data_IF_286627378260
#
_entry.id   IF_286627378260
#
_cell.length_a   1.000
_cell.length_b   1.000
_cell.length_c   1.000
_cell.angle_alpha   90.00
_cell.angle_beta   90.00
_cell.angle_gamma   90.00
#
_symmetry.space_group_name_H-M   'P 1'
#
loop_
_entity.id
_entity.type
_entity.pdbx_description
1 polymer ?
#
# COMPACT_ATOMS: atom_id res chain seq x y z
N UNK A 1 -20.30 11.67 -2.83
CA UNK A 1 -18.72 11.81 -2.79
C UNK A 1 -18.28 10.18 -2.89
N UNK A 2 -17.55 10.32 -4.31
CA UNK A 2 -16.91 8.59 -4.93
C UNK A 2 -15.81 8.13 -3.64
N UNK A 3 -16.27 7.35 -2.57
CA UNK A 3 -15.16 7.02 -1.77
C UNK A 3 -14.66 5.88 -2.83
N UNK A 4 -13.44 6.04 -2.61
CA UNK A 4 -12.56 5.25 -3.57
C UNK A 4 -12.22 4.32 -3.22
N UNK A 5 -12.16 2.80 -3.76
CA UNK A 5 -11.80 1.77 -3.79
C UNK A 5 -10.38 1.69 -3.11
N UNK A 6 -10.41 0.86 -1.87
CA UNK A 6 -9.01 0.75 -1.19
C UNK A 6 -7.91 0.01 -2.51
N UNK A 7 -8.45 -0.63 -3.15
CA UNK A 7 -7.37 -0.76 -4.43
C UNK A 7 -7.17 0.10 -5.53
N UNK A 8 -7.65 1.19 -5.78
CA UNK A 8 -7.33 2.27 -6.46
C UNK A 8 -6.89 3.18 -5.91
N UNK A 9 -6.85 3.53 -4.09
CA UNK A 9 -5.99 4.49 -3.32
C UNK A 9 -4.44 4.57 -3.51
N UNK A 10 -3.76 5.46 -3.64
CA UNK A 10 -2.34 5.57 -3.38
C UNK A 10 -1.86 5.46 -1.76
N UNK A 11 -0.81 4.93 -1.93
CA UNK A 11 0.09 4.45 -0.80
C UNK A 11 -0.92 5.90 0.43
N UNK A 12 -0.64 6.82 0.24
CA UNK A 12 -0.52 7.81 1.06
C UNK A 12 -2.21 7.60 1.84
N UNK A 13 -2.90 7.96 0.58
CA UNK A 13 -3.99 7.94 0.88
C UNK A 13 -4.69 6.58 2.27
N UNK A 14 -4.01 5.63 1.86
CA UNK A 14 -4.16 4.54 2.20
C UNK A 14 -3.85 4.39 3.83
N UNK A 15 -2.27 4.69 3.62
CA UNK A 15 -2.09 5.40 5.10
C UNK A 15 -2.73 5.85 5.89
N UNK A 16 -3.19 7.07 5.35
CA UNK A 16 -3.95 8.29 5.84
C UNK A 16 -5.65 8.15 6.75
N UNK A 17 -5.88 6.85 5.86
CA UNK A 17 -7.31 6.29 6.23
C UNK A 17 -6.98 5.26 7.14
N UNK A 18 -5.76 4.16 7.56
CA UNK A 18 -5.36 3.28 7.78
C UNK A 18 -5.35 4.47 9.54
N UNK A 19 -4.89 5.59 9.40
CA UNK A 19 -4.61 6.05 10.58
C UNK A 19 -5.90 6.60 11.34
N UNK A 20 -6.65 7.05 10.73
CA UNK A 20 -8.10 6.97 10.98
C UNK A 20 -8.44 6.12 11.65
N UNK A 21 -8.61 4.53 11.39
CA UNK A 21 -9.05 3.40 11.42
C UNK A 21 -8.79 3.09 12.74
N UNK A 22 -7.14 3.37 12.76
CA UNK A 22 -6.67 3.13 14.29
C UNK A 22 -7.41 3.79 15.11
N UNK A 23 -6.90 5.30 15.15
CA UNK A 23 -7.27 6.79 15.65
C UNK A 23 -8.96 6.08 16.35
N UNK A 24 -10.06 5.45 15.55
CA UNK A 24 -11.09 4.99 15.82
C UNK A 24 -10.78 3.99 16.85
N UNK A 25 -10.67 3.35 16.22
CA UNK A 25 -10.29 1.32 17.33
C UNK A 25 -9.50 2.19 18.93
N UNK A 26 -8.23 2.99 19.02
CA UNK A 26 -8.01 3.25 20.09
C UNK A 26 -8.54 3.87 21.19
N UNK A 27 -9.49 4.52 20.50
CA UNK A 27 -10.97 5.68 21.39
C UNK A 27 -11.46 4.78 22.14
N UNK A 28 -11.72 3.13 21.96
CA UNK A 28 -12.75 2.36 22.18
C UNK A 28 -14.37 2.73 22.81
N UNK A 29 -14.65 3.61 21.99
CA UNK A 29 -16.06 3.83 22.27
C UNK A 29 -17.32 3.87 20.98
N UNK A 30 -16.34 2.49 20.07
CA UNK A 30 -17.06 1.87 18.97
C UNK A 30 -17.65 1.18 19.50
N UNK A 31 -18.96 0.58 19.03
CA UNK A 31 -19.85 -0.68 19.34
C UNK A 31 -19.21 -2.01 18.63
N UNK A 32 -19.45 -3.19 19.36
CA UNK A 32 -18.45 -4.62 18.77
C UNK A 32 -18.87 -4.70 17.36
N UNK A 33 -19.57 -4.46 16.90
CA UNK A 33 -20.00 -4.69 15.13
C UNK A 33 -19.10 -4.09 14.18
N UNK A 34 -19.07 -2.49 14.80
CA UNK A 34 -18.06 -1.65 14.20
C UNK A 34 -17.02 -1.77 14.50
N UNK A 35 -16.60 -2.14 15.91
CA UNK A 35 -15.19 -2.15 15.92
C UNK A 35 -14.55 -3.98 14.82
N UNK A 36 -15.33 -4.66 14.57
CA UNK A 36 -15.23 -5.44 13.67
C UNK A 36 -14.77 -4.81 11.92
N UNK A 37 -16.07 -4.54 11.90
CA UNK A 37 -15.95 -3.65 10.99
C UNK A 37 -14.47 -2.86 10.45
N UNK A 38 -14.13 -1.74 11.31
CA UNK A 38 -13.11 -1.38 11.21
C UNK A 38 -11.30 -1.80 11.67
N UNK A 39 -11.74 -3.20 12.52
CA UNK A 39 -10.72 -3.91 12.07
C UNK A 39 -10.53 -4.97 10.60
N UNK A 40 -11.66 -5.03 9.81
CA UNK A 40 -11.30 -5.75 8.44
C UNK A 40 -11.39 -4.67 7.87
N UNK A 41 -11.58 -3.27 7.56
CA UNK A 41 -11.16 -2.13 6.48
C UNK A 41 -9.36 -1.78 7.16
N UNK A 42 -8.96 -1.96 8.13
CA UNK A 42 -7.46 -1.53 8.43
C UNK A 42 -7.09 -2.88 8.08
N UNK A 43 -7.52 -4.11 8.22
CA UNK A 43 -6.06 -4.84 7.45
C UNK A 43 -6.43 -4.79 5.55
N UNK A 44 -7.53 -4.42 5.17
CA UNK A 44 -7.33 -4.20 4.04
C UNK A 44 -6.64 -2.71 3.16
N UNK A 45 -6.74 -1.98 4.27
CA UNK A 45 -5.68 -0.55 4.30
C UNK A 45 -4.11 -1.27 4.03
N UNK A 46 -3.67 -1.78 5.18
CA UNK A 46 -2.83 -2.48 5.56
C UNK A 46 -2.10 -3.74 4.37
N UNK A 47 -2.93 -4.30 3.72
CA UNK A 47 -2.67 -4.96 2.61
C UNK A 47 -2.53 -3.77 1.13
N UNK A 48 -2.85 -3.27 1.05
CA UNK A 48 -2.76 -1.72 0.10
C UNK A 48 -1.50 -1.18 0.07
N UNK A 49 -1.51 -1.26 1.48
CA UNK A 49 0.39 -0.52 1.80
C UNK A 49 1.44 -1.06 1.47
N UNK A 50 1.11 -2.41 1.94
CA UNK A 50 2.44 -3.79 1.51
C UNK A 50 2.44 -3.55 0.30
N UNK A 51 1.02 -3.55 -0.78
CA UNK A 51 1.27 -4.07 -2.23
C UNK A 51 1.94 -3.07 -2.92
N UNK A 52 1.78 -1.32 -2.59
CA UNK A 52 2.06 -0.36 -2.79
C UNK A 52 3.74 -0.48 -2.86
N UNK A 53 4.28 -0.55 -1.27
CA UNK A 53 5.72 -0.26 -1.09
C UNK A 53 6.69 -1.68 -1.92
N UNK A 54 5.92 -2.98 -2.14
CA UNK A 54 6.30 -4.05 -2.92
C UNK A 54 6.73 -3.54 -4.20
N UNK A 55 5.56 -2.54 -4.75
CA UNK A 55 5.91 -2.59 -6.47
C UNK A 55 6.59 -1.39 -6.25
N UNK A 56 6.79 -0.43 -5.12
CA UNK A 56 8.04 0.68 -5.20
C UNK A 56 9.17 0.13 -5.23
N UNK A 57 9.65 -1.46 -4.33
CA UNK A 57 11.30 -2.04 -4.27
C UNK A 57 11.07 -2.42 -5.47
N UNK A 58 10.19 -3.39 -6.45
CA UNK A 58 10.45 -3.76 -7.45
C UNK A 58 10.99 -2.20 -9.04
N UNK A 59 9.95 -1.53 -8.06
CA UNK A 59 10.53 -0.18 -9.99
C UNK A 59 12.38 0.08 -9.48
N UNK A 60 12.59 0.37 -8.16
CA UNK A 60 13.57 0.78 -7.44
C UNK A 60 14.93 -0.80 -7.61
N UNK A 61 15.05 -1.69 -7.78
CA UNK A 61 15.45 -2.70 -7.65
C UNK A 61 15.74 -2.94 -9.35
N UNK A 62 14.76 -2.65 -10.09
CA UNK A 62 14.45 -2.35 -12.04
C UNK A 62 15.57 -1.65 -12.23
N UNK A 63 15.60 -0.16 -11.50
CA UNK A 63 16.61 0.76 -11.79
C UNK A 63 18.12 0.75 -11.49
N UNK A 64 18.00 -0.16 -10.18
CA UNK A 64 19.65 0.12 -9.63
C UNK A 64 20.40 -0.61 -10.20
N UNK A 65 21.71 -0.17 -10.09
CA UNK A 65 22.99 -1.20 -10.90
C UNK A 65 23.84 -1.63 -10.25
N UNK A 66 23.92 -2.72 -10.77
CA UNK A 66 25.19 -3.04 -10.14
C UNK A 66 26.32 -2.48 -9.37
N UNK A 67 26.79 -3.50 -8.64
CA UNK A 67 28.53 -2.65 -8.09
C UNK A 67 29.24 -2.46 -9.08
N UNK A 68 28.99 -2.71 -10.40
CA UNK A 68 30.11 -1.83 -11.58
C UNK A 68 29.39 -0.75 -12.33
N UNK A 69 28.30 -0.45 -11.61
CA UNK A 69 27.34 0.58 -12.38
C UNK A 69 26.90 0.25 -13.91
N UNK A 70 26.44 -0.92 -13.65
CA UNK A 70 25.76 -2.21 -14.86
C UNK A 70 24.28 -1.80 -14.42
N UNK A 71 22.84 -1.44 -15.37
CA UNK A 71 21.38 -2.06 -15.15
C UNK A 71 21.27 -3.54 -14.80
N UNK A 72 21.00 -3.58 -13.50
CA UNK A 72 20.73 -5.31 -13.61
C UNK A 72 19.20 -5.49 -13.74
N UNK A 73 18.35 -4.57 -13.64
CA UNK A 73 16.78 -4.58 -14.20
C UNK A 73 16.18 -4.69 -15.17
N UNK A 74 17.02 -4.29 -15.70
CA UNK A 74 16.46 -3.69 -17.54
C UNK A 74 16.16 -5.36 -18.18
N UNK A 75 15.09 -5.37 -18.30
CA UNK A 75 14.25 -6.51 -19.54
C UNK A 75 14.97 -6.12 -20.59
N UNK A 76 15.62 -6.83 -21.35
CA UNK A 76 15.90 -6.50 -23.22
C UNK A 76 14.03 -6.07 -23.87
N UNK A 77 13.94 -4.96 -24.23
CA UNK A 77 12.75 -4.96 -25.63
C UNK A 77 13.46 -6.11 -26.42
N UNK A 78 13.24 -7.20 -26.66
CA UNK A 78 13.34 -7.89 -27.31
C UNK A 78 12.31 -7.82 -28.52
N UNK A 79 12.88 -7.16 -29.95
CA UNK A 79 11.58 -6.42 -30.64
C UNK A 79 12.30 -4.86 -31.35
N UNK A 80 13.36 -5.23 -32.08
CA UNK A 80 13.58 -4.85 -33.25
C UNK A 80 14.71 -5.06 -34.63
#
# INVERSE_FOLDING_TARGET
MSETAIEEMSFEAAMAELEKVLGQLERGDVALDESIALYERGAALKARCETKLKEAEEKVAAITLDGDGTPTGLKPVEGL
#
